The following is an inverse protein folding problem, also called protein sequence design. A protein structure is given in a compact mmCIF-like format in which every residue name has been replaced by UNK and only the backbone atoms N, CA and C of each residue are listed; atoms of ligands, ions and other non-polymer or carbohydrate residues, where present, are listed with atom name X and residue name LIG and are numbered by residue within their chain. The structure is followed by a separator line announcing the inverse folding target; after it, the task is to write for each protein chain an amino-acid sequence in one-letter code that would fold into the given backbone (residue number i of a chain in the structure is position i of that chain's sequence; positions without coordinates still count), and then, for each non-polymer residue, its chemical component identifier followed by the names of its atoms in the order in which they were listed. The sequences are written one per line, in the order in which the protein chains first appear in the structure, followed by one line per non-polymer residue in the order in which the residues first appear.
data_IF_872138363639
#
_entry.id   IF_872138363639
#
_cell.length_a   1.000
_cell.length_b   1.000
_cell.length_c   1.000
_cell.angle_alpha   90.00
_cell.angle_beta   90.00
_cell.angle_gamma   90.00
#
_symmetry.space_group_name_H-M   'P 1'
#
loop_
_entity.id
_entity.type
_entity.pdbx_description
1 polymer ?
#
# COMPACT_ATOMS: atom_id res chain seq x y z
N UNK A 1 3.56 -24.54 -26.47
CA UNK A 1 2.58 -23.18 -26.51
C UNK A 1 3.53 -22.13 -25.43
N UNK A 2 4.31 -21.71 -26.18
CA UNK A 2 5.08 -20.55 -25.82
C UNK A 2 4.30 -19.42 -24.73
N UNK A 3 4.97 -19.15 -23.26
CA UNK A 3 5.74 -18.32 -22.48
C UNK A 3 4.36 -17.14 -22.58
N UNK A 4 4.37 -17.38 -21.45
CA UNK A 4 3.63 -15.86 -20.71
C UNK A 4 3.98 -15.21 -19.79
N UNK A 5 5.66 -15.65 -19.65
CA UNK A 5 6.35 -15.02 -18.67
C UNK A 5 6.24 -13.83 -18.64
N UNK A 6 4.78 -13.08 -18.17
CA UNK A 6 4.89 -11.09 -18.45
C UNK A 6 6.16 -11.34 -17.01
N UNK A 7 6.94 -10.78 -17.45
CA UNK A 7 8.49 -10.39 -16.88
C UNK A 7 7.51 -8.90 -16.10
N UNK A 8 7.35 -9.03 -14.36
CA UNK A 8 7.08 -7.93 -13.99
C UNK A 8 8.42 -6.77 -13.93
N UNK A 9 9.32 -6.89 -14.59
CA UNK A 9 9.89 -5.34 -14.83
C UNK A 9 9.01 -4.00 -14.32
N UNK A 10 9.08 -3.96 -13.13
CA UNK A 10 8.86 -2.64 -12.70
C UNK A 10 10.09 -2.21 -11.82
N UNK A 11 11.24 -2.07 -12.82
CA UNK A 11 12.48 -0.99 -12.17
C UNK A 11 12.10 0.45 -12.55
N UNK A 12 11.47 0.73 -11.57
CA UNK A 12 11.60 2.61 -11.31
C UNK A 12 12.17 2.53 -10.23
N UNK A 13 13.23 3.19 -9.86
CA UNK A 13 14.31 3.43 -8.89
C UNK A 13 13.76 5.00 -8.41
N UNK A 14 13.72 4.71 -7.61
CA UNK A 14 12.65 6.10 -6.74
C UNK A 14 12.84 6.05 -4.99
N UNK A 15 13.77 5.63 -4.24
CA UNK A 15 13.32 5.88 -3.12
C UNK A 15 13.74 7.02 -2.83
N UNK A 16 13.33 7.43 -1.52
CA UNK A 16 13.11 8.66 -0.72
C UNK A 16 12.00 9.65 -1.47
N UNK A 17 10.98 10.05 -0.22
CA UNK A 17 11.59 10.69 0.78
C UNK A 17 10.99 10.75 1.99
N UNK A 18 12.39 10.34 2.78
CA UNK A 18 11.91 10.05 4.67
C UNK A 18 11.72 11.83 4.74
N UNK A 19 9.90 12.07 4.35
CA UNK A 19 9.93 13.42 5.03
C UNK A 19 9.77 14.01 6.45
N UNK A 20 10.40 14.44 6.64
CA UNK A 20 10.26 15.29 7.36
C UNK A 20 9.33 16.84 7.01
N UNK A 21 9.23 17.68 8.21
CA UNK A 21 8.33 17.41 9.24
C UNK A 21 6.59 17.73 9.32
N UNK A 22 5.81 16.41 9.35
CA UNK A 22 4.28 17.00 9.82
C UNK A 22 3.29 15.81 9.43
N UNK A 23 3.34 16.25 8.20
CA UNK A 23 2.41 15.30 7.24
C UNK A 23 2.62 14.39 5.90
N UNK A 24 1.66 13.50 5.85
CA UNK A 24 1.40 12.55 4.31
C UNK A 24 1.57 13.60 3.64
N UNK A 25 2.46 12.76 2.34
CA UNK A 25 1.87 13.25 1.23
C UNK A 25 0.48 12.97 0.25
N UNK A 26 0.13 13.39 -0.81
CA UNK A 26 -0.82 13.01 -1.42
C UNK A 26 -0.82 10.97 -2.04
N UNK A 27 0.25 11.08 -1.87
CA UNK A 27 0.02 9.46 -2.43
C UNK A 27 -0.19 8.46 -1.72
N UNK A 28 0.90 9.35 -0.41
CA UNK A 28 0.67 8.28 0.84
C UNK A 28 -1.09 8.19 1.32
N UNK A 29 -1.75 9.76 1.34
CA UNK A 29 -3.02 9.25 1.68
C UNK A 29 -4.01 9.25 0.91
N UNK A 30 -3.66 8.57 -0.44
CA UNK A 30 -4.60 8.02 -1.40
C UNK A 30 -4.43 6.49 -0.94
N UNK A 31 -2.84 5.81 -0.65
CA UNK A 31 -2.89 4.82 0.10
C UNK A 31 -3.76 4.20 0.78
N UNK A 32 -4.09 5.32 1.90
CA UNK A 32 -5.09 4.97 2.98
C UNK A 32 -6.24 4.87 2.62
N UNK A 33 -6.75 5.93 1.74
CA UNK A 33 -8.08 5.84 1.26
C UNK A 33 -8.22 5.12 0.35
N UNK A 34 -7.49 4.06 0.05
CA UNK A 34 -7.82 2.53 -0.63
C UNK A 34 -7.89 1.85 0.07
N UNK A 35 -7.20 1.89 1.38
CA UNK A 35 -7.57 0.49 2.28
C UNK A 35 -8.77 1.01 3.18
N UNK A 36 -9.67 2.38 3.65
CA UNK A 36 -10.85 2.29 3.86
C UNK A 36 -11.51 1.68 3.12
N UNK A 37 -11.77 1.86 2.12
CA UNK A 37 -12.88 0.96 1.09
C UNK A 37 -13.42 -0.04 1.35
N UNK A 38 -14.39 -1.21 1.18
CA UNK A 38 -14.84 -2.13 1.37
C UNK A 38 -14.59 -2.11 -0.33
N UNK A 39 -13.92 -3.95 -1.14
CA UNK A 39 -13.92 -3.95 -2.01
C UNK A 39 -14.72 -5.20 -2.93
N UNK A 40 -15.36 -5.17 -3.91
CA UNK A 40 -16.46 -5.93 -4.13
C UNK A 40 -15.79 -7.19 -4.44
N UNK A 41 -15.01 -8.01 -4.38
CA UNK A 41 -14.54 -9.61 -4.63
C UNK A 41 -13.60 -9.46 -4.96
N UNK A 42 -12.30 -11.01 -5.39
CA UNK A 42 -11.35 -10.80 -5.73
C UNK A 42 -10.59 -9.86 -6.98
N UNK A 43 -10.10 -9.10 -6.65
CA UNK A 43 -9.16 -8.02 -7.41
C UNK A 43 -9.27 -6.98 -7.84
N UNK A 44 -10.80 -6.50 -7.41
CA UNK A 44 -11.11 -5.57 -7.16
C UNK A 44 -10.39 -3.88 -6.79
N UNK A 45 -9.78 -4.27 -5.65
CA UNK A 45 -8.87 -3.31 -4.99
C UNK A 45 -7.63 -3.09 -5.75
N UNK A 46 -6.65 -4.66 -6.60
CA UNK A 46 -5.55 -3.98 -7.23
C UNK A 46 -6.02 -3.36 -8.44
N UNK A 47 -7.27 -3.66 -9.19
CA UNK A 47 -7.33 -2.64 -10.45
C UNK A 47 -7.91 -1.34 -9.75
N UNK A 48 -8.26 -1.33 -8.88
CA UNK A 48 -8.38 0.14 -8.76
C UNK A 48 -7.26 0.90 -7.77
N UNK A 49 -6.38 0.26 -7.39
CA UNK A 49 -4.85 0.15 -7.32
C UNK A 49 -4.10 1.20 -8.38
N UNK A 50 -4.20 -0.05 -9.51
CA UNK A 50 -3.37 0.06 -10.87
C UNK A 50 -3.95 1.46 -11.26
N UNK A 51 -5.38 2.17 -11.43
CA UNK A 51 -6.11 3.00 -11.86
C UNK A 51 -6.23 3.97 -11.26
N UNK A 52 -6.19 4.18 -9.93
CA UNK A 52 -5.94 5.63 -9.60
C UNK A 52 -4.70 6.17 -8.78
N UNK A 53 -3.69 4.84 -8.88
CA UNK A 53 -2.69 5.83 -8.00
C UNK A 53 -1.40 4.96 -8.94
N UNK A 54 -1.97 4.60 -10.30
CA UNK A 54 -0.98 4.01 -11.02
C UNK A 54 0.57 2.91 -10.57
N UNK A 55 0.41 2.26 -9.62
CA UNK A 55 0.95 1.57 -8.69
C UNK A 55 0.54 -0.11 -9.42
N UNK A 56 1.46 -0.49 -9.56
CA UNK A 56 1.79 -2.56 -9.30
C UNK A 56 1.43 -2.64 -8.30
N UNK A 57 1.09 -3.71 -7.98
CA UNK A 57 0.32 -4.29 -6.61
C UNK A 57 1.66 -4.15 -5.79
N UNK A 58 2.48 -5.05 -5.92
CA UNK A 58 3.89 -4.78 -5.41
C UNK A 58 4.02 -3.90 -4.59
N UNK A 59 4.11 -2.96 -5.66
CA UNK A 59 4.58 -1.58 -5.36
C UNK A 59 4.11 -0.68 -3.98
N UNK A 60 2.67 -1.01 -4.47
CA UNK A 60 1.68 -0.87 -3.42
C UNK A 60 1.62 -0.89 -2.10
N UNK A 61 1.86 -2.87 -1.86
CA UNK A 61 1.85 -3.18 -0.64
C UNK A 61 3.71 -2.83 0.12
N UNK A 62 4.23 -2.70 -0.92
CA UNK A 62 5.67 -1.91 0.04
C UNK A 62 5.41 -0.76 0.24
N UNK A 63 5.06 0.28 -0.38
CA UNK A 63 4.76 1.54 0.60
C UNK A 63 3.41 1.84 1.68
N UNK A 64 2.56 0.68 1.30
CA UNK A 64 1.66 0.47 2.55
C UNK A 64 2.62 0.04 4.07
N UNK A 65 3.11 -1.03 3.87
CA UNK A 65 3.94 -1.32 4.71
C UNK A 65 5.15 -0.54 5.28
N UNK A 66 5.32 0.32 4.83
CA UNK A 66 6.20 1.51 5.50
C UNK A 66 5.27 2.51 6.10
N UNK A 67 4.28 2.62 5.09
CA UNK A 67 3.32 3.86 5.94
C UNK A 67 2.99 3.34 7.33
N UNK A 68 2.47 1.12 7.11
CA UNK A 68 2.16 1.37 8.44
C UNK A 68 3.22 1.63 10.29
N UNK A 69 4.26 1.41 9.49
CA UNK A 69 4.98 1.92 10.65
C UNK A 69 5.93 3.56 11.01
N UNK A 70 4.95 4.64 10.10
CA UNK A 70 5.08 5.57 9.72
C UNK A 70 4.10 6.11 11.02
N UNK A 71 4.78 7.12 12.04
CA UNK A 71 3.64 7.92 13.27
C UNK A 71 2.86 8.96 12.56
N UNK A 72 3.18 9.72 11.14
CA UNK A 72 2.54 10.74 10.43
C UNK A 72 1.12 9.26 10.13
N UNK A 73 1.06 8.58 9.77
CA UNK A 73 0.20 7.68 9.20
C UNK A 73 -0.73 7.31 10.31
N UNK A 74 -0.13 7.10 11.71
CA UNK A 74 -1.14 7.17 12.80
C UNK A 74 -1.96 8.54 12.95
N UNK A 75 -1.47 9.58 12.83
CA UNK A 75 -1.62 10.58 13.10
C UNK A 75 -2.52 10.68 12.42
N UNK A 76 -2.64 10.83 10.78
CA UNK A 76 -3.57 11.06 9.91
C UNK A 76 -4.69 10.15 9.89
N UNK A 77 -4.48 8.79 9.98
CA UNK A 77 -5.68 7.56 10.32
C UNK A 77 -5.68 7.17 11.43
N UNK A 78 -5.48 7.16 12.27
CA UNK A 78 -4.75 6.18 13.25
C UNK A 78 -6.20 4.72 13.42
N UNK A 79 -7.40 4.76 13.25
CA UNK A 79 -8.26 3.56 12.70
C UNK A 79 -7.70 2.58 11.81
N UNK A 80 -7.65 3.31 10.36
CA UNK A 80 -7.03 2.32 9.56
C UNK A 80 -5.91 1.66 9.59
N UNK A 81 -5.09 2.59 10.23
CA UNK A 81 -3.77 2.16 10.41
C UNK A 81 -3.41 1.04 12.06
N UNK A 82 -4.01 1.11 12.77
CA UNK A 82 -4.36 0.24 13.76
C UNK A 82 -4.77 -0.94 13.00
N UNK A 83 -6.29 -1.02 12.44
CA UNK A 83 -6.73 -2.32 11.76
C UNK A 83 -5.38 -3.34 11.45
N UNK A 84 -4.74 -2.08 10.15
CA UNK A 84 -3.83 -2.94 9.01
C UNK A 84 -2.62 -3.48 9.60
N UNK A 85 -2.48 -2.88 10.86
CA UNK A 85 -1.11 -3.29 11.67
C UNK A 85 -1.53 -4.80 12.63
N UNK A 86 -2.72 -5.05 13.22
CA UNK A 86 -3.27 -5.52 13.51
C UNK A 86 -3.62 -7.12 12.65
N UNK A 87 -3.81 -7.29 11.50
CA UNK A 87 -4.17 -7.85 10.32
C UNK A 87 -2.54 -8.10 9.94
N UNK A 88 -2.06 -7.31 9.88
CA UNK A 88 -0.05 -7.79 9.59
C UNK A 88 0.60 -8.77 11.07
N UNK A 89 0.29 -8.38 11.76
CA UNK A 89 0.58 -9.39 13.47
C UNK A 89 0.24 -10.65 13.54
N UNK A 90 -1.49 -10.77 12.96
CA UNK A 90 -2.02 -12.14 12.49
C UNK A 90 -1.49 -13.07 11.84
N UNK A 91 -1.16 -12.23 10.65
CA UNK A 91 -0.57 -13.24 9.47
C UNK A 91 1.13 -13.28 9.96
N UNK A 92 1.45 -12.52 10.24
CA UNK A 92 2.95 -13.01 10.91
C UNK A 92 3.18 -14.46 11.88
N UNK A 93 1.92 -14.04 12.66
CA UNK A 93 1.90 -15.27 13.98
C UNK A 93 1.55 -16.44 13.66
N UNK A 94 0.78 -16.75 12.19
CA UNK A 94 0.50 -17.78 11.44
C UNK A 94 1.61 -18.30 10.49
N UNK A 95 2.44 -17.80 10.55
CA UNK A 95 3.88 -18.12 9.93
C UNK A 95 4.99 -18.84 10.82
#
# INVERSE_FOLDING_TARGET
MGENREATQGEDGGAGTAGGPAALTEQEQALLAVERRSWPGPGAKERAVREQLGLSPTRYYQLLNALLDDPRALAHDPVTVNRLRRIREERQRRR
#
